data_IF_145575766008
#
_entry.id   IF_145575766008
#
_cell.length_a   1.000
_cell.length_b   1.000
_cell.length_c   1.000
_cell.angle_alpha   90.00
_cell.angle_beta   90.00
_cell.angle_gamma   90.00
#
_symmetry.space_group_name_H-M   'P 1'
#
loop_
_entity.id
_entity.type
_entity.pdbx_description
1 polymer ?
#
# COMPACT_ATOMS: atom_id res chain seq x y z
N UNK A 1 -3.83 59.40 74.40
CA UNK A 1 -4.49 59.30 72.49
C UNK A 1 -4.55 58.19 72.65
N UNK A 2 -5.64 57.58 72.67
CA UNK A 2 -7.15 57.10 72.79
C UNK A 2 -7.34 55.74 71.48
N UNK A 3 -7.21 54.64 71.98
CA UNK A 3 -6.77 53.40 71.49
C UNK A 3 -8.37 53.19 71.00
N UNK A 4 -9.16 54.29 70.60
CA UNK A 4 -10.64 54.32 69.78
C UNK A 4 -10.53 54.56 68.36
N UNK A 5 -9.07 54.34 67.71
CA UNK A 5 -9.14 54.91 66.15
C UNK A 5 -8.72 53.91 65.18
N UNK A 6 -8.63 52.25 65.64
CA UNK A 6 -7.64 51.19 65.53
C UNK A 6 -8.75 49.98 64.96
N UNK A 7 -10.19 50.38 65.80
CA UNK A 7 -10.95 49.26 65.40
C UNK A 7 -12.21 49.69 64.15
N UNK A 8 -11.91 50.63 63.69
CA UNK A 8 -13.26 50.93 62.42
C UNK A 8 -12.32 50.98 61.05
N UNK A 9 -11.61 50.23 61.30
CA UNK A 9 -10.41 49.87 59.33
C UNK A 9 -10.32 48.36 59.38
N UNK A 10 -11.64 47.65 59.80
CA UNK A 10 -10.82 45.79 59.86
C UNK A 10 -12.38 45.20 59.56
N UNK A 11 -13.79 46.17 59.30
CA UNK A 11 -14.75 45.59 58.92
C UNK A 11 -15.48 46.16 57.31
N UNK A 12 -14.59 46.19 56.52
CA UNK A 12 -15.20 45.82 55.09
C UNK A 12 -14.14 45.00 53.88
N UNK A 13 -13.71 44.76 53.82
CA UNK A 13 -13.17 43.57 52.40
C UNK A 13 -13.13 42.08 53.13
N UNK A 14 -14.31 41.33 52.82
CA UNK A 14 -14.44 39.81 53.04
C UNK A 14 -15.07 39.70 51.35
N UNK A 15 -14.23 40.13 49.64
CA UNK A 15 -14.10 39.65 48.64
C UNK A 15 -14.08 38.12 48.33
N UNK A 16 -15.17 37.65 47.82
CA UNK A 16 -15.24 36.26 47.95
C UNK A 16 -14.67 36.35 45.85
N UNK A 17 -13.17 36.01 46.16
CA UNK A 17 -13.05 35.82 45.29
C UNK A 17 -12.95 34.09 44.83
N UNK A 18 -14.28 34.35 44.23
CA UNK A 18 -14.59 32.96 43.50
C UNK A 18 -13.85 32.12 41.92
N UNK A 19 -12.60 31.43 42.39
CA UNK A 19 -11.83 30.95 41.74
C UNK A 19 -12.66 29.99 40.53
N UNK A 20 -13.41 30.72 39.62
CA UNK A 20 -13.77 30.27 38.35
C UNK A 20 -12.58 28.92 38.01
N UNK A 21 -12.79 28.25 38.42
CA UNK A 21 -11.69 27.27 37.68
C UNK A 21 -12.46 26.22 36.80
N UNK A 22 -11.99 27.47 35.09
CA UNK A 22 -12.24 26.80 33.84
C UNK A 22 -11.36 25.44 33.57
N UNK A 23 -12.52 24.45 34.22
CA UNK A 23 -11.53 23.38 33.86
C UNK A 23 -11.63 23.88 32.10
N UNK A 24 -10.79 23.80 31.55
CA UNK A 24 -10.40 23.35 29.79
C UNK A 24 -10.32 22.24 29.82
N UNK A 25 -11.52 21.30 29.23
CA UNK A 25 -11.63 20.45 28.57
C UNK A 25 -10.44 20.22 27.49
N UNK A 26 -9.38 19.94 27.46
CA UNK A 26 -8.54 19.70 26.16
C UNK A 26 -9.47 18.76 25.84
N UNK A 27 -9.82 19.00 24.48
CA UNK A 27 -10.53 18.28 23.26
C UNK A 27 -9.72 17.14 23.18
N UNK A 28 -10.11 15.98 23.39
CA UNK A 28 -9.11 15.03 23.14
C UNK A 28 -9.24 14.77 21.23
N UNK A 29 -7.82 15.00 21.24
CA UNK A 29 -7.46 15.17 19.50
C UNK A 29 -7.73 14.03 19.28
N UNK A 30 -9.00 14.10 17.64
CA UNK A 30 -9.60 12.84 16.91
C UNK A 30 -7.85 12.24 16.72
N UNK A 31 -7.24 11.26 17.10
CA UNK A 31 -6.03 11.24 16.45
C UNK A 31 -6.65 9.76 15.33
N UNK A 32 -6.39 9.47 14.15
CA UNK A 32 -6.37 8.24 13.52
C UNK A 32 -5.10 7.32 13.65
N UNK A 33 -4.71 6.46 14.02
CA UNK A 33 -3.31 5.81 13.41
C UNK A 33 -3.48 4.68 12.42
N UNK A 34 -2.95 4.95 11.60
CA UNK A 34 -2.70 3.97 10.36
C UNK A 34 -1.57 3.04 10.15
N UNK A 35 -1.33 1.85 10.32
CA UNK A 35 -0.21 1.49 10.13
C UNK A 35 -0.05 1.30 8.27
N UNK A 36 1.24 1.89 8.15
CA UNK A 36 1.44 2.11 6.27
C UNK A 36 2.56 1.57 6.06
N UNK A 37 3.29 1.16 4.88
CA UNK A 37 4.27 0.36 4.44
C UNK A 37 5.20 1.83 4.55
N UNK A 38 6.37 1.76 4.27
CA UNK A 38 7.49 2.83 4.24
C UNK A 38 7.16 3.51 3.30
N UNK A 39 7.11 2.77 1.69
CA UNK A 39 6.94 3.64 0.51
C UNK A 39 5.86 4.49 0.51
N UNK A 40 4.43 4.12 1.10
CA UNK A 40 3.20 4.60 1.25
C UNK A 40 3.27 5.90 2.34
N UNK A 41 4.14 6.29 2.76
CA UNK A 41 4.18 7.39 3.43
C UNK A 41 5.42 8.39 3.26
N UNK A 42 6.58 8.10 2.20
CA UNK A 42 7.46 8.63 2.09
C UNK A 42 7.10 9.84 1.68
N UNK A 43 7.43 10.69 0.90
CA UNK A 43 7.62 11.91 0.36
C UNK A 43 7.26 11.74 -1.17
N UNK A 44 7.35 10.48 -1.70
CA UNK A 44 7.07 10.34 -3.09
C UNK A 44 5.51 9.50 -3.04
N UNK A 45 5.44 8.76 -2.18
CA UNK A 45 4.15 8.18 -2.23
C UNK A 45 2.65 8.90 -1.15
N UNK A 46 2.06 8.54 -1.67
CA UNK A 46 0.45 8.56 -1.74
C UNK A 46 0.21 9.46 -0.08
N UNK A 47 0.34 8.91 0.89
CA UNK A 47 -0.01 9.00 2.12
C UNK A 47 0.04 10.56 2.45
N UNK A 48 1.14 11.22 2.09
CA UNK A 48 1.02 12.59 2.45
C UNK A 48 -0.53 13.70 2.11
N UNK A 49 -0.34 13.10 0.49
CA UNK A 49 -1.54 13.90 0.15
C UNK A 49 -3.17 13.43 0.48
N UNK A 50 -2.87 11.82 0.74
CA UNK A 50 -4.22 10.89 1.42
C UNK A 50 -4.33 12.02 3.12
N UNK A 51 -3.14 12.12 3.72
CA UNK A 51 -3.34 12.69 4.88
C UNK A 51 -4.05 14.23 4.79
N UNK A 52 -3.60 14.94 4.23
CA UNK A 52 -4.12 16.17 3.71
C UNK A 52 -5.69 16.16 4.02
N UNK A 53 -5.93 15.40 2.71
CA UNK A 53 -7.08 15.50 2.01
C UNK A 53 -8.26 14.55 3.11
N UNK A 54 -8.03 13.92 3.55
CA UNK A 54 -9.20 12.90 5.08
C UNK A 54 -9.16 14.12 6.38
N UNK A 55 -8.24 14.81 6.58
CA UNK A 55 -8.15 15.77 7.71
C UNK A 55 -8.56 17.21 7.49
N UNK A 56 -8.72 17.62 6.30
CA UNK A 56 -10.03 18.29 5.79
C UNK A 56 -11.24 18.13 5.58
N UNK A 57 -11.35 16.69 6.24
CA UNK A 57 -12.74 16.16 5.79
C UNK A 57 -13.24 15.90 7.06
N UNK A 58 -12.30 15.18 8.31
CA UNK A 58 -12.84 15.26 9.36
C UNK A 58 -11.94 16.22 10.62
N UNK A 59 -12.98 16.10 11.60
CA UNK A 59 -11.90 17.04 12.44
C UNK A 59 -11.00 16.46 13.39
N UNK A 60 -9.80 15.62 12.92
CA UNK A 60 -8.90 14.98 13.45
C UNK A 60 -7.81 15.04 13.24
N UNK A 61 -6.92 14.30 13.22
CA UNK A 61 -5.03 13.70 13.28
C UNK A 61 -5.54 12.57 12.55
N UNK A 62 -4.75 12.29 11.17
CA UNK A 62 -3.93 11.39 10.75
C UNK A 62 -3.10 11.27 10.72
N UNK A 63 -2.98 10.14 11.59
CA UNK A 63 -0.97 9.66 11.58
C UNK A 63 -0.99 8.27 10.90
N UNK A 64 0.10 8.24 10.00
CA UNK A 64 0.42 7.39 9.16
C UNK A 64 1.52 6.91 10.45
N UNK A 65 1.91 6.05 10.65
CA UNK A 65 3.11 4.88 11.12
C UNK A 65 3.54 3.66 10.49
N UNK A 66 5.14 4.02 9.88
CA UNK A 66 5.53 3.18 9.07
C UNK A 66 5.82 1.71 9.74
N UNK A 67 6.02 0.73 8.79
CA UNK A 67 6.87 -0.18 9.09
C UNK A 67 6.68 -1.32 8.86
N UNK A 68 6.69 -2.80 9.54
CA UNK A 68 6.06 -4.17 9.22
C UNK A 68 4.71 -3.94 9.95
N UNK A 69 3.51 -4.48 8.87
CA UNK A 69 2.34 -4.35 9.36
C UNK A 69 1.57 -5.32 9.83
N UNK A 70 1.65 -6.80 9.45
CA UNK A 70 0.74 -7.42 10.22
C UNK A 70 2.05 -8.11 11.24
N UNK A 71 2.94 -8.83 11.09
CA UNK A 71 4.12 -9.42 11.94
C UNK A 71 4.08 -7.98 13.27
N UNK A 72 4.22 -7.03 12.97
CA UNK A 72 3.53 -6.24 14.49
C UNK A 72 2.70 -5.90 14.86
N UNK A 73 1.28 -6.11 14.14
CA UNK A 73 0.12 -6.08 14.33
C UNK A 73 -0.04 -7.44 15.26
N UNK A 74 0.57 -8.63 14.96
CA UNK A 74 0.32 -9.82 15.29
C UNK A 74 1.18 -9.89 16.85
N UNK A 75 2.42 -9.43 17.01
CA UNK A 75 3.03 -9.25 18.43
C UNK A 75 2.59 -7.76 19.19
N UNK A 76 2.08 -6.61 18.53
CA UNK A 76 1.14 -6.36 19.62
C UNK A 76 -0.34 -6.76 20.19
N UNK A 77 -0.97 -7.47 19.61
CA UNK A 77 -2.10 -7.93 19.58
C UNK A 77 -2.90 -6.71 20.02
N UNK A 78 -3.82 -7.31 21.21
CA UNK A 78 -5.23 -6.10 21.70
C UNK A 78 -4.19 -4.70 22.38
N UNK A 79 -2.91 -4.82 22.29
CA UNK A 79 -2.36 -3.46 22.21
C UNK A 79 -2.00 -2.85 21.33
N UNK A 80 -2.36 -2.74 20.26
CA UNK A 80 -2.03 -2.36 18.98
C UNK A 80 -2.23 -1.01 19.20
N UNK A 81 -1.60 -0.07 18.56
CA UNK A 81 -1.79 1.69 18.35
C UNK A 81 -2.83 1.64 16.99
N UNK A 82 -2.73 1.05 16.20
CA UNK A 82 -3.23 1.07 14.90
C UNK A 82 -4.77 0.96 14.86
N UNK A 83 -5.18 1.87 14.40
CA UNK A 83 -6.93 1.30 14.04
C UNK A 83 -7.24 0.80 12.89
N UNK A 84 -6.22 1.27 12.02
CA UNK A 84 -6.58 0.74 10.33
C UNK A 84 -5.04 0.61 10.46
N UNK A 85 -5.14 -0.41 9.34
CA UNK A 85 -3.93 -1.00 8.56
C UNK A 85 -4.25 -0.91 6.81
N UNK A 86 -3.20 -0.29 6.39
CA UNK A 86 -3.33 0.25 4.63
C UNK A 86 -2.24 -1.26 4.30
N UNK A 87 -1.98 -1.69 3.03
CA UNK A 87 -0.79 -2.33 2.88
C UNK A 87 -0.37 -3.79 2.99
N UNK A 88 -2.06 -4.24 3.53
CA UNK A 88 -1.63 -5.33 3.19
C UNK A 88 -2.15 -6.34 1.76
N UNK A 89 -1.52 -7.20 2.02
CA UNK A 89 -1.30 -8.35 0.46
C UNK A 89 -2.24 -9.45 0.96
N UNK A 90 -3.32 -10.01 -0.15
CA UNK A 90 -4.14 -11.50 0.41
C UNK A 90 -3.57 -12.44 0.07
N UNK A 91 -2.00 -12.97 0.45
CA UNK A 91 -1.30 -13.83 0.69
C UNK A 91 -1.65 -14.00 2.49
N UNK A 92 -1.43 -12.88 3.38
CA UNK A 92 -1.64 -12.86 4.70
C UNK A 92 -2.84 -12.79 5.37
N UNK A 93 -4.19 -12.69 4.04
CA UNK A 93 -5.21 -12.21 4.90
C UNK A 93 -5.75 -13.54 5.60
N UNK A 94 -5.45 -14.81 5.86
CA UNK A 94 -6.07 -15.93 6.46
C UNK A 94 -5.53 -16.01 7.56
N UNK A 95 -4.03 -15.74 7.56
CA UNK A 95 -3.59 -15.47 9.31
C UNK A 95 -3.86 -14.49 9.17
N UNK A 96 -3.88 -13.32 8.94
CA UNK A 96 -4.77 -12.06 9.65
C UNK A 96 -6.17 -12.08 10.36
N UNK A 97 -7.06 -12.73 9.41
CA UNK A 97 -8.27 -13.19 10.01
C UNK A 97 -8.14 -14.15 11.20
N UNK A 98 -7.59 -15.09 11.34
CA UNK A 98 -7.03 -16.13 12.30
C UNK A 98 -6.57 -15.80 13.78
N UNK A 99 -6.24 -14.61 13.19
CA UNK A 99 -6.06 -13.73 15.06
C UNK A 99 -6.88 -13.22 15.50
N UNK A 100 -7.99 -13.05 15.19
CA UNK A 100 -9.44 -12.35 15.48
C UNK A 100 -9.36 -10.79 16.00
N UNK A 101 -7.95 -10.10 15.38
CA UNK A 101 -7.65 -8.75 15.52
C UNK A 101 -8.36 -7.81 14.58
N UNK A 102 -9.10 -8.33 13.38
CA UNK A 102 -9.57 -7.38 12.50
C UNK A 102 -10.99 -7.21 12.74
N UNK A 103 -11.62 -6.30 12.53
CA UNK A 103 -13.43 -6.19 12.20
C UNK A 103 -13.85 -5.92 10.89
N UNK A 104 -15.07 -6.06 10.56
CA UNK A 104 -15.21 -5.74 9.14
C UNK A 104 -15.76 -4.29 8.71
N UNK A 105 -15.18 -4.05 7.28
CA UNK A 105 -15.25 -2.88 7.05
C UNK A 105 -16.35 -2.16 6.96
N UNK A 106 -17.73 -2.86 6.69
CA UNK A 106 -18.89 -1.91 6.33
C UNK A 106 -19.08 -1.37 5.18
N UNK A 107 -17.73 -1.36 4.53
CA UNK A 107 -17.83 -0.30 2.91
C UNK A 107 -18.82 -0.58 1.76
N UNK A 108 -19.56 -0.19 1.56
CA UNK A 108 -20.14 -0.75 -0.04
C UNK A 108 -19.01 -0.69 -1.18
N UNK A 109 -19.13 -1.95 -1.24
CA UNK A 109 -18.06 -2.36 -2.47
C UNK A 109 -18.29 -2.43 -4.07
N UNK A 110 -19.80 -1.68 -3.76
CA UNK A 110 -20.08 -1.44 -5.34
C UNK A 110 -19.29 -0.49 -6.46
N UNK A 111 -18.43 0.62 -5.76
CA UNK A 111 -17.74 0.86 -6.58
C UNK A 111 -16.11 0.39 -6.90
N UNK A 112 -15.98 -0.67 -6.79
CA UNK A 112 -14.67 -1.65 -7.02
C UNK A 112 -15.17 -1.46 -8.71
N UNK A 113 -14.17 -1.93 -9.02
CA UNK A 113 -13.47 -1.90 -10.60
C UNK A 113 -12.39 -3.45 -10.75
N UNK A 114 -12.32 -4.23 -10.08
CA UNK A 114 -11.20 -5.18 -10.06
C UNK A 114 -11.53 -5.98 -11.25
N UNK A 115 -10.63 -6.67 -11.44
CA UNK A 115 -10.96 -7.94 -12.96
C UNK A 115 -11.65 -8.99 -12.26
N UNK A 116 -11.43 -9.23 -10.79
CA UNK A 116 -12.02 -10.09 -10.27
C UNK A 116 -13.45 -9.68 -9.20
N UNK A 117 -14.14 -11.21 -8.76
CA UNK A 117 -15.02 -10.33 -8.24
C UNK A 117 -14.85 -10.24 -6.33
N UNK A 118 -14.83 -9.28 -5.98
CA UNK A 118 -14.26 -9.25 -4.13
C UNK A 118 -16.05 -9.08 -3.51
N UNK A 119 -15.71 -9.74 -2.58
CA UNK A 119 -16.47 -9.67 -1.27
C UNK A 119 -16.49 -10.19 -0.19
N UNK A 120 -15.01 -9.92 0.10
CA UNK A 120 -14.73 -9.94 1.72
C UNK A 120 -15.32 -8.89 2.34
N UNK A 121 -15.19 -8.86 3.44
CA UNK A 121 -16.14 -8.56 4.20
C UNK A 121 -14.65 -7.40 5.86
N UNK A 122 -13.49 -8.06 5.72
CA UNK A 122 -12.75 -7.36 6.48
C UNK A 122 -11.80 -6.94 5.69
N UNK A 123 -11.32 -7.10 4.74
CA UNK A 123 -9.94 -6.56 3.95
C UNK A 123 -10.40 -5.71 2.69
N UNK A 124 -10.49 -4.68 2.59
CA UNK A 124 -10.74 -3.98 1.57
C UNK A 124 -9.74 -3.72 0.59
N UNK A 125 -10.24 -3.71 -1.12
CA UNK A 125 -9.34 -3.54 -2.12
C UNK A 125 -9.10 -2.10 -2.13
N UNK A 126 -7.62 -1.87 -2.27
CA UNK A 126 -7.46 -0.18 -2.44
C UNK A 126 -6.67 0.58 -3.76
N UNK A 127 -5.81 -1.10 -4.00
CA UNK A 127 -5.11 -0.86 -5.26
C UNK A 127 -5.19 -2.61 -6.06
N UNK A 128 -4.29 -2.64 -6.76
CA UNK A 128 -4.33 -3.76 -6.99
C UNK A 128 -2.85 -3.59 -8.67
N UNK A 129 -2.24 -4.71 -8.90
CA UNK A 129 -1.62 -4.95 -10.23
C UNK A 129 -1.00 -6.07 -10.58
N UNK A 130 -0.16 -6.66 -11.26
CA UNK A 130 0.38 -7.67 -12.11
C UNK A 130 1.34 -7.80 -11.85
N UNK A 131 1.89 -8.58 -11.71
CA UNK A 131 3.77 -9.37 -11.73
C UNK A 131 3.83 -9.57 -12.74
N UNK A 132 4.96 -8.70 -13.39
CA UNK A 132 5.57 -8.98 -14.29
C UNK A 132 7.03 -8.86 -14.62
N UNK A 133 7.93 -9.18 -16.14
CA UNK A 133 9.08 -8.69 -15.93
C UNK A 133 8.74 -7.45 -16.72
N UNK A 134 9.55 -7.04 -16.69
CA UNK A 134 9.64 -5.45 -17.42
C UNK A 134 11.19 -5.43 -18.09
N UNK A 135 10.79 -4.88 -19.49
CA UNK A 135 12.51 -4.75 -20.52
C UNK A 135 12.58 -3.44 -21.07
N UNK A 136 13.71 -3.18 -21.58
CA UNK A 136 13.85 -2.09 -21.98
C UNK A 136 13.90 -2.21 -23.32
N UNK A 137 13.04 -2.40 -24.14
CA UNK A 137 12.71 -2.20 -25.92
C UNK A 137 14.22 -1.67 -26.43
N UNK A 138 15.38 -0.76 -26.20
CA UNK A 138 16.34 -0.36 -26.61
C UNK A 138 17.90 -1.51 -26.70
N UNK A 139 17.44 -2.06 -25.61
CA UNK A 139 18.68 -3.08 -24.97
C UNK A 139 18.09 -4.55 -25.32
N UNK A 140 16.82 -5.14 -25.63
CA UNK A 140 16.13 -6.15 -25.49
C UNK A 140 14.67 -6.22 -27.05
N UNK A 141 15.36 -6.57 -28.26
CA UNK A 141 14.72 -6.37 -29.60
C UNK A 141 13.10 -7.20 -29.27
N UNK A 142 13.79 -8.81 -28.48
CA UNK A 142 13.01 -9.66 -28.67
C UNK A 142 12.73 -10.02 -27.13
N UNK A 143 11.96 -9.65 -26.36
CA UNK A 143 11.80 -9.75 -25.29
C UNK A 143 10.78 -11.72 -25.56
N UNK A 144 10.95 -12.61 -24.03
CA UNK A 144 10.23 -13.43 -24.02
C UNK A 144 8.72 -13.21 -24.17
N UNK A 145 8.07 -13.70 -25.29
CA UNK A 145 6.26 -13.52 -25.34
C UNK A 145 5.64 -14.14 -24.40
N UNK A 146 6.13 -15.02 -23.70
CA UNK A 146 5.47 -16.49 -22.74
C UNK A 146 6.34 -16.55 -22.05
N UNK A 147 5.95 -17.52 -20.83
CA UNK A 147 6.84 -17.92 -19.16
C UNK A 147 7.58 -18.99 -20.24
N UNK A 148 7.06 -19.72 -21.26
CA UNK A 148 7.75 -21.36 -21.77
C UNK A 148 8.64 -20.26 -22.46
N UNK A 149 8.87 -19.28 -23.40
CA UNK A 149 10.02 -18.46 -24.43
C UNK A 149 11.12 -18.23 -22.88
N UNK A 150 10.13 -17.21 -21.71
CA UNK A 150 11.53 -17.41 -20.39
C UNK A 150 12.40 -18.23 -19.90
N UNK A 151 11.99 -19.07 -20.31
CA UNK A 151 12.42 -20.66 -19.62
C UNK A 151 13.42 -21.20 -20.37
N UNK A 152 12.88 -21.01 -21.89
CA UNK A 152 13.33 -21.65 -23.15
C UNK A 152 14.76 -20.24 -23.44
N UNK A 153 14.61 -19.11 -23.18
CA UNK A 153 15.37 -18.68 -23.55
C UNK A 153 17.23 -18.63 -23.50
N UNK A 154 17.91 -17.89 -24.01
CA UNK A 154 19.59 -18.71 -23.81
C UNK A 154 19.59 -18.30 -22.35
N UNK A 155 21.21 -18.89 -21.81
CA UNK A 155 21.69 -18.20 -20.44
C UNK A 155 22.18 -17.03 -20.43
N UNK A 156 22.49 -16.79 -21.52
CA UNK A 156 23.00 -15.20 -21.52
C UNK A 156 21.83 -14.35 -21.22
N UNK A 157 20.61 -14.11 -21.18
CA UNK A 157 19.59 -13.76 -20.70
C UNK A 157 19.39 -13.06 -18.91
N UNK A 158 19.91 -11.72 -19.26
CA UNK A 158 20.05 -11.56 -17.78
C UNK A 158 18.98 -10.58 -16.74
N UNK A 159 18.50 -11.68 -16.00
CA UNK A 159 17.18 -11.20 -15.38
C UNK A 159 17.91 -10.96 -13.74
N UNK A 160 17.38 -10.04 -13.04
CA UNK A 160 16.92 -9.61 -11.72
C UNK A 160 15.92 -9.52 -11.63
N UNK A 161 15.90 -10.38 -9.98
CA UNK A 161 14.66 -10.92 -9.12
C UNK A 161 15.05 -10.66 -7.12
N UNK A 162 13.76 -10.58 -7.01
CA UNK A 162 13.85 -9.80 -5.59
C UNK A 162 13.84 -11.22 -4.89
N UNK A 163 14.29 -11.44 -3.19
CA UNK A 163 14.51 -12.68 -2.63
C UNK A 163 12.36 -12.70 -1.80
N UNK A 164 12.41 -13.86 -2.30
CA UNK A 164 11.07 -14.00 -1.69
C UNK A 164 10.55 -14.13 -0.32
N UNK A 165 11.61 -13.93 0.50
CA UNK A 165 11.73 -13.73 2.03
C UNK A 165 11.99 -12.74 2.56
N UNK A 166 12.12 -11.71 1.50
CA UNK A 166 12.07 -9.97 2.24
C UNK A 166 11.09 -9.01 1.07
N UNK A 167 10.66 -9.47 0.01
CA UNK A 167 10.35 -8.94 -0.64
C UNK A 167 8.69 -9.34 -1.05
N UNK A 168 8.15 -8.55 -1.51
CA UNK A 168 6.42 -9.02 -1.75
C UNK A 168 6.52 -9.50 -3.13
N UNK A 169 7.35 -8.85 -4.25
CA UNK A 169 7.52 -9.33 -5.46
C UNK A 169 8.19 -10.66 -5.64
N UNK A 170 9.16 -11.19 -5.05
CA UNK A 170 10.07 -11.77 -4.86
C UNK A 170 9.44 -13.19 -4.27
N UNK A 171 7.91 -13.36 -3.46
CA UNK A 171 7.34 -13.94 -3.42
C UNK A 171 6.29 -13.96 -4.52
N UNK A 172 5.74 -13.09 -4.71
CA UNK A 172 4.72 -13.01 -6.26
C UNK A 172 5.28 -13.72 -7.10
N UNK A 173 6.73 -13.91 -7.72
CA UNK A 173 7.12 -14.43 -8.65
C UNK A 173 7.00 -16.27 -8.27
N UNK A 174 7.00 -16.56 -7.09
CA UNK A 174 7.15 -17.96 -6.25
C UNK A 174 5.73 -18.60 -6.93
N UNK A 175 5.39 -17.92 -6.33
CA UNK A 175 3.15 -17.99 -6.52
C UNK A 175 2.81 -18.11 -7.85
N UNK A 176 3.69 -17.03 -8.38
CA UNK A 176 3.01 -16.90 -10.35
C UNK A 176 3.51 -18.46 -10.80
N UNK A 177 5.32 -19.06 -10.94
CA UNK A 177 5.60 -20.01 -11.28
C UNK A 177 4.93 -21.06 -11.10
N UNK A 178 4.30 -21.21 -9.83
CA UNK A 178 3.32 -22.09 -8.94
C UNK A 178 2.50 -22.45 -9.65
N UNK A 179 1.60 -21.44 -9.91
CA UNK A 179 0.10 -20.79 -10.67
C UNK A 179 0.31 -21.65 -12.07
N UNK A 180 1.41 -21.02 -12.90
CA UNK A 180 1.42 -21.78 -14.14
C UNK A 180 1.60 -23.23 -14.26
N UNK A 181 2.62 -24.08 -13.08
CA UNK A 181 3.38 -24.82 -13.89
C UNK A 181 2.70 -25.90 -12.80
N UNK A 182 2.22 -25.75 -11.64
CA UNK A 182 1.81 -26.66 -10.74
C UNK A 182 2.95 -27.48 -10.33
N UNK A 183 2.83 -29.19 -10.70
CA UNK A 183 3.96 -30.15 -9.65
C UNK A 183 5.42 -29.46 -10.85
N UNK A 184 5.09 -28.85 -12.07
CA UNK A 184 6.18 -29.07 -12.79
C UNK A 184 7.30 -27.44 -11.88
N UNK A 185 7.18 -27.22 -11.64
CA UNK A 185 7.33 -25.59 -11.17
C UNK A 185 8.96 -25.89 -10.69
N UNK A 186 9.42 -26.80 -9.66
CA UNK A 186 10.89 -27.43 -9.83
C UNK A 186 11.26 -27.39 -10.52
N UNK A 187 11.38 -27.90 -11.97
CA UNK A 187 11.81 -27.71 -13.19
C UNK A 187 12.14 -26.45 -13.97
N UNK A 188 10.91 -25.97 -13.75
CA UNK A 188 10.61 -24.40 -14.51
C UNK A 188 11.80 -23.64 -13.41
N UNK A 189 12.16 -23.55 -12.71
CA UNK A 189 12.82 -22.94 -11.55
C UNK A 189 14.37 -23.78 -12.48
N UNK A 190 15.07 -25.08 -12.29
CA UNK A 190 15.75 -25.09 -12.80
C UNK A 190 16.29 -24.54 -13.85
N UNK A 191 15.18 -24.18 -14.74
CA UNK A 191 15.65 -23.71 -15.77
C UNK A 191 15.58 -22.16 -15.87
N UNK A 192 15.28 -21.65 -15.06
CA UNK A 192 14.97 -20.04 -14.63
C UNK A 192 16.37 -19.71 -14.06
N UNK A 193 16.90 -20.37 -12.98
CA UNK A 193 17.91 -19.82 -12.44
C UNK A 193 19.55 -19.92 -13.21
N UNK A 194 19.98 -20.14 -14.03
CA UNK A 194 20.43 -19.23 -15.26
C UNK A 194 21.01 -18.32 -15.20
N UNK A 195 19.80 -17.72 -15.48
CA UNK A 195 19.63 -16.74 -16.27
C UNK A 195 19.26 -15.69 -15.10
N UNK A 196 19.26 -16.14 -14.12
CA UNK A 196 19.08 -14.96 -13.00
C UNK A 196 20.41 -14.56 -11.94
N UNK A 197 20.92 -13.44 -12.49
CA UNK A 197 22.23 -13.03 -12.54
C UNK A 197 22.24 -12.19 -10.82
N UNK A 198 21.12 -11.74 -10.05
CA UNK A 198 21.42 -11.38 -9.30
C UNK A 198 19.89 -11.27 -8.63
N UNK A 199 19.65 -12.12 -6.97
CA UNK A 199 18.25 -11.45 -6.27
C UNK A 199 18.92 -10.65 -5.04
N UNK A 200 18.14 -10.01 -5.37
CA UNK A 200 18.10 -8.13 -4.55
C UNK A 200 17.78 -8.53 -3.72
N UNK A 201 17.65 -7.94 -1.62
CA UNK A 201 16.74 -7.94 -1.17
C UNK A 201 15.13 -7.19 -0.89
N UNK A 202 15.41 -5.97 -1.70
CA UNK A 202 13.78 -5.43 -2.41
C UNK A 202 13.77 -4.98 -3.67
N UNK A 203 12.85 -4.40 -3.94
CA UNK A 203 12.21 -3.95 -5.13
C UNK A 203 13.38 -2.62 -5.72
N UNK A 204 13.44 -1.95 -5.05
CA UNK A 204 14.22 -0.67 -5.67
C UNK A 204 15.32 -1.28 -6.19
N UNK A 205 16.29 -1.48 -5.12
CA UNK A 205 17.88 -2.17 -5.22
C UNK A 205 17.59 -2.95 -7.04
N UNK A 206 17.42 -3.63 -7.23
CA UNK A 206 16.74 -4.12 -8.46
C UNK A 206 16.58 -3.86 -9.77
N UNK A 207 15.52 -3.06 -9.50
CA UNK A 207 14.93 -1.81 -10.25
C UNK A 207 16.21 -0.73 -10.84
N UNK A 208 17.09 -0.71 -9.78
CA UNK A 208 17.94 0.29 -10.05
C UNK A 208 18.92 -0.56 -11.01
N UNK A 209 19.47 -2.10 -10.76
CA UNK A 209 20.20 -2.35 -11.54
C UNK A 209 19.77 -2.76 -12.92
N UNK A 210 18.23 -2.87 -13.04
CA UNK A 210 17.58 -2.47 -14.49
C UNK A 210 18.18 -1.38 -15.22
N UNK A 211 17.83 -0.54 -14.75
CA UNK A 211 17.68 1.01 -15.19
C UNK A 211 19.71 1.03 -15.49
N UNK A 212 20.38 1.00 -14.81
CA UNK A 212 21.54 0.98 -14.80
C UNK A 212 21.84 0.20 -16.11
N UNK A 213 21.36 -0.78 -16.47
CA UNK A 213 22.10 -1.56 -17.38
C UNK A 213 22.49 -3.27 -17.51
N UNK A 214 22.50 -3.22 -16.03
CA UNK A 214 23.22 -4.54 -15.50
C UNK A 214 22.51 -5.78 -15.92
N UNK A 215 20.97 -6.08 -15.77
CA UNK A 215 19.84 -6.72 -16.65
C UNK A 215 18.99 -6.29 -17.65
N UNK A 216 18.64 -7.38 -18.17
CA UNK A 216 17.93 -6.91 -19.71
C UNK A 216 16.89 -7.27 -19.13
N UNK A 217 16.07 -7.74 -18.16
CA UNK A 217 14.64 -7.86 -17.59
C UNK A 217 15.20 -7.80 -16.00
N UNK A 218 13.75 -6.68 -15.66
CA UNK A 218 13.80 -7.00 -14.18
C UNK A 218 12.48 -7.33 -13.40
N UNK A 219 12.04 -8.16 -12.63
CA UNK A 219 11.05 -8.75 -12.13
C UNK A 219 10.33 -7.22 -11.44
N UNK A 220 9.10 -6.90 -11.64
CA UNK A 220 8.34 -5.85 -11.22
C UNK A 220 6.39 -6.14 -11.45
N UNK A 221 6.37 -5.11 -12.06
CA UNK A 221 5.00 -4.86 -12.42
C UNK A 221 4.68 -4.44 -13.41
N UNK A 222 3.11 -5.25 -14.03
CA UNK A 222 2.82 -4.23 -15.77
C UNK A 222 2.11 -2.87 -15.37
N UNK A 223 2.01 -2.56 -14.36
CA UNK A 223 2.41 -0.45 -14.10
C UNK A 223 3.22 0.08 -14.46
N UNK A 224 4.75 -0.64 -13.82
CA UNK A 224 5.95 -0.07 -14.15
C UNK A 224 6.18 0.78 -14.99
N UNK A 225 5.90 0.68 -15.79
CA UNK A 225 5.91 1.11 -17.44
C UNK A 225 5.13 2.91 -17.52
N UNK A 226 4.32 2.79 -16.63
CA UNK A 226 3.71 3.93 -16.33
C UNK A 226 4.67 5.72 -15.69
N UNK A 227 5.22 4.59 -14.85
CA UNK A 227 6.46 5.64 -14.25
C UNK A 227 7.24 6.58 -15.16
N UNK A 228 7.87 5.83 -16.15
CA UNK A 228 8.71 6.16 -17.06
C UNK A 228 8.27 7.12 -18.26
N UNK A 229 6.73 6.55 -18.16
CA UNK A 229 6.16 7.64 -19.56
C UNK A 229 5.47 8.65 -18.85
N UNK A 230 4.79 8.69 -17.82
CA UNK A 230 4.76 9.72 -16.86
C UNK A 230 5.57 10.75 -16.06
N UNK A 231 6.74 10.64 -15.90
CA UNK A 231 7.41 11.03 -14.87
C UNK A 231 8.84 11.29 -16.00
N UNK A 232 9.69 10.92 -16.95
CA UNK A 232 10.72 10.87 -17.44
C UNK A 232 10.66 11.09 -19.05
N UNK A 233 8.94 10.74 -19.71
CA UNK A 233 9.04 11.29 -20.93
C UNK A 233 9.04 9.58 -21.77
N UNK A 234 9.38 8.76 -21.05
CA UNK A 234 10.46 7.65 -21.98
C UNK A 234 9.32 6.27 -21.75
N UNK A 235 9.32 6.19 -23.68
CA UNK A 235 8.09 5.13 -23.53
C UNK A 235 8.99 4.01 -23.91
N UNK A 236 10.52 3.59 -23.31
CA UNK A 236 11.12 2.61 -23.44
C UNK A 236 10.80 1.19 -22.96
N UNK A 237 10.22 1.32 -21.71
CA UNK A 237 10.07 0.40 -20.44
C UNK A 237 8.85 -0.34 -21.17
N UNK A 238 8.98 -1.39 -20.75
CA UNK A 238 7.47 -2.11 -21.57
C UNK A 238 7.76 -3.51 -20.36
N UNK A 239 6.14 -3.82 -20.21
CA UNK A 239 6.15 -5.17 -19.32
C UNK A 239 5.94 -6.30 -20.36
N UNK A 240 6.36 -7.74 -20.42
CA UNK A 240 6.13 -8.35 -20.68
C UNK A 240 4.90 -8.83 -20.69
N UNK A 241 3.97 -9.63 -21.44
CA UNK A 241 2.18 -9.68 -21.25
C UNK A 241 2.72 -11.39 -21.39
N UNK A 242 2.81 -12.24 -20.80
CA UNK A 242 2.49 -13.88 -20.97
C UNK A 242 1.17 -14.15 -21.30
N UNK A 243 0.77 -15.25 -22.05
CA UNK A 243 -0.29 -15.55 -22.28
C UNK A 243 -0.63 -16.66 -21.30
N UNK A 244 0.03 -17.44 -20.46
CA UNK A 244 -0.22 -18.20 -19.44
C UNK A 244 -0.93 -17.55 -18.24
N UNK A 245 -1.11 -16.31 -18.07
CA UNK A 245 -1.57 -15.45 -17.30
C UNK A 245 -0.95 -14.74 -16.41
N UNK A 246 -1.27 -13.54 -15.55
CA UNK A 246 -0.46 -13.10 -15.05
C UNK A 246 -0.53 -13.34 -13.19
N UNK A 247 0.32 -13.17 -12.00
CA UNK A 247 -0.14 -12.91 -10.65
C UNK A 247 -0.40 -11.99 -9.99
N UNK A 248 -1.88 -11.68 -9.80
CA UNK A 248 -2.86 -10.78 -9.42
C UNK A 248 -2.84 -10.75 -7.67
N UNK A 249 -2.12 -9.31 -8.05
CA UNK A 249 -1.99 -8.69 -6.49
C UNK A 249 -2.93 -7.59 -6.00
N UNK A 250 -3.15 -7.81 -4.96
CA UNK A 250 -4.23 -6.88 -4.57
C UNK A 250 -3.61 -6.10 -2.74
N UNK A 251 -3.76 -4.99 -2.82
CA UNK A 251 -3.44 -4.18 -1.67
C UNK A 251 -4.22 -3.98 -0.93
N UNK A 252 -4.78 -4.37 0.27
CA UNK A 252 -6.00 -4.17 1.32
C UNK A 252 -5.51 -3.24 2.41
N UNK A 253 -6.44 -2.66 2.53
CA UNK A 253 -6.95 -1.89 3.82
C UNK A 253 -7.73 -2.58 4.92
N UNK A 254 -7.86 -2.52 6.50
CA UNK A 254 -8.98 -3.42 6.89
C UNK A 254 -8.42 -2.65 8.72
N UNK A 255 -9.95 -2.46 8.87
CA UNK A 255 -10.16 -1.87 10.18
C UNK A 255 -9.86 -3.21 11.65
N UNK A 256 -8.78 -2.51 12.55
CA UNK A 256 -8.55 -2.93 13.25
C UNK A 256 -9.80 -3.68 14.71
N UNK A 257 -10.10 -4.53 15.45
CA UNK A 257 -11.35 -4.82 15.77
C UNK A 257 -11.21 -4.16 17.26
N UNK A 258 -10.07 -3.61 17.78
CA UNK A 258 -9.58 -3.04 19.13
C UNK A 258 -9.53 -1.49 18.62
N UNK A 259 -10.12 -0.81 18.01
CA UNK A 259 -9.92 0.47 17.60
C UNK A 259 -10.76 1.45 18.81
N UNK A 260 -9.85 2.42 19.35
CA UNK A 260 -10.50 3.54 20.65
C UNK A 260 -11.29 4.20 19.42
N UNK A 261 -11.54 4.76 18.32
CA UNK A 261 -11.50 5.48 17.53
C UNK A 261 -12.66 4.92 16.21
N UNK A 262 -13.25 3.95 16.52
CA UNK A 262 -14.17 2.63 15.54
C UNK A 262 -15.02 3.73 14.47
N UNK A 263 -15.87 5.07 14.62
CA UNK A 263 -16.46 6.15 13.87
C UNK A 263 -15.46 6.65 12.83
N UNK A 264 -14.43 7.17 13.43
CA UNK A 264 -13.41 7.63 12.44
C UNK A 264 -12.92 6.87 11.59
N UNK A 265 -12.32 5.53 12.04
CA UNK A 265 -11.81 4.34 11.20
C UNK A 265 -12.96 3.89 10.70
N UNK A 266 -13.99 4.01 10.17
CA UNK A 266 -15.12 3.60 9.32
C UNK A 266 -14.91 4.60 8.21
N UNK A 267 -15.15 5.92 8.56
CA UNK A 267 -14.76 7.16 7.98
C UNK A 267 -13.48 6.99 7.16
N UNK A 268 -12.40 6.88 7.30
CA UNK A 268 -11.52 6.57 6.92
C UNK A 268 -11.27 5.07 5.65
N UNK A 269 -12.02 3.98 6.30
CA UNK A 269 -12.13 2.88 5.32
C UNK A 269 -13.20 3.38 4.10
N UNK A 270 -14.07 3.85 4.35
CA UNK A 270 -15.30 4.58 3.31
C UNK A 270 -14.28 5.83 2.52
N UNK A 271 -13.57 6.36 3.04
CA UNK A 271 -12.69 7.48 2.10
C UNK A 271 -11.65 6.75 0.94
N UNK A 272 -11.46 5.37 1.92
CA UNK A 272 -10.80 4.82 0.68
C UNK A 272 -11.33 4.40 -0.73
N UNK A 273 -12.40 3.91 -0.93
CA UNK A 273 -12.80 3.95 -2.09
C UNK A 273 -13.69 5.62 -3.11
N UNK A 274 -12.94 6.34 -1.82
CA UNK A 274 -13.63 7.92 -2.55
C UNK A 274 -12.42 8.04 -3.75
N UNK A 275 -13.00 8.70 -4.76
CA UNK A 275 -12.66 9.00 -5.86
C UNK A 275 -11.30 10.37 -5.57
N UNK A 276 -11.49 10.73 -4.43
CA UNK A 276 -10.28 11.54 -4.40
C UNK A 276 -8.81 10.87 -3.48
N UNK A 277 -9.16 9.57 -2.77
CA UNK A 277 -8.22 9.05 -2.47
C UNK A 277 -7.81 8.16 -3.69
N UNK A 278 -8.68 7.54 -4.53
CA UNK A 278 -8.10 6.38 -5.66
C UNK A 278 -7.18 7.37 -6.63
N UNK A 279 -7.44 8.59 -6.71
CA UNK A 279 -6.93 9.02 -7.58
C UNK A 279 -5.19 9.64 -7.31
N UNK A 280 -5.34 9.74 -5.88
CA UNK A 280 -3.67 9.22 -5.63
C UNK A 280 -3.13 8.23 -6.02
N UNK A 281 -3.81 7.19 -6.23
CA UNK A 281 -2.93 5.88 -5.95
C UNK A 281 -2.06 5.81 -7.42
N UNK A 282 -3.13 6.33 -8.44
CA UNK A 282 -1.98 5.59 -9.81
C UNK A 282 -0.50 6.39 -9.64
N UNK A 283 0.03 7.57 -9.12
CA UNK A 283 0.76 8.38 -9.53
C UNK A 283 1.72 8.24 -8.01
N UNK A 284 0.93 8.17 -7.07
CA UNK A 284 2.02 8.16 -5.77
C UNK A 284 2.33 6.60 -5.82
N UNK A 285 1.53 5.34 -5.84
CA UNK A 285 1.71 3.82 -5.37
C UNK A 285 2.02 3.42 -6.67
N UNK A 286 1.76 4.07 -7.91
CA UNK A 286 2.25 3.26 -9.55
C UNK A 286 1.41 1.98 -9.60
N UNK A 287 0.01 1.84 -8.93
CA UNK A 287 -1.05 1.00 -9.41
C UNK A 287 -2.00 1.08 -9.64
N UNK A 288 -2.64 0.12 -10.30
CA UNK A 288 -4.29 0.59 -10.37
C UNK A 288 -5.08 0.42 -9.42
N UNK A 289 -6.01 1.72 -9.45
CA UNK A 289 -6.71 2.36 -8.69
C UNK A 289 -7.78 1.35 -8.82
N UNK A 290 -8.54 0.79 -7.14
CA UNK A 290 -8.85 -0.34 -6.96
C UNK A 290 -10.59 -0.08 -7.50
N UNK A 291 -10.89 1.03 -6.86
CA UNK A 291 -12.76 1.85 -7.86
C UNK A 291 -12.27 3.18 -8.09
N UNK A 292 -11.54 3.56 -9.36
CA UNK A 292 -11.34 4.12 -10.11
C UNK A 292 -11.80 3.55 -11.60
N UNK A 293 -12.88 4.31 -12.15
CA UNK A 293 -12.65 4.04 -13.99
C UNK A 293 -11.63 4.34 -14.70
N UNK A 294 -11.35 3.77 -15.97
CA UNK A 294 -10.36 3.75 -16.55
C UNK A 294 -10.08 4.88 -17.16
N UNK A 295 -11.31 5.55 -17.82
CA UNK A 295 -11.41 6.84 -18.46
C UNK A 295 -10.64 8.10 -17.53
N UNK A 296 -10.65 8.20 -15.99
CA UNK A 296 -9.96 8.79 -14.99
C UNK A 296 -8.64 8.44 -15.05
N UNK A 297 -8.21 7.16 -15.21
CA UNK A 297 -6.68 7.17 -15.30
C UNK A 297 -5.86 8.09 -15.85
N UNK A 298 -4.61 8.25 -15.14
CA UNK A 298 -3.50 9.06 -16.01
C UNK A 298 -3.15 8.76 -17.11
N UNK A 299 -2.95 9.73 -18.54
CA UNK A 299 -2.42 8.86 -20.11
C UNK A 299 -1.61 8.30 -19.92
N UNK A 300 -0.53 7.78 -18.93
CA UNK A 300 0.75 6.65 -18.91
C UNK A 300 -0.28 5.72 -18.36
N UNK A 301 -1.00 5.21 -17.46
CA UNK A 301 -1.53 4.15 -17.30
C UNK A 301 -2.83 3.80 -17.97
N UNK A 302 -3.28 4.43 -19.19
CA UNK A 302 -4.30 4.00 -20.26
C UNK A 302 -3.36 3.54 -21.23
N UNK A 303 -1.92 3.67 -21.09
CA UNK A 303 -1.19 3.25 -22.45
C UNK A 303 -0.58 1.63 -22.07
N UNK A 304 -0.77 1.38 -20.92
CA UNK A 304 -0.18 -0.13 -20.88
C UNK A 304 -0.78 -0.86 -21.26
N UNK A 305 0.06 -2.03 -21.20
CA UNK A 305 -0.48 -3.39 -21.86
C UNK A 305 -0.71 -4.20 -20.73
N UNK A 306 -1.88 -4.41 -20.18
CA UNK A 306 -2.64 -5.36 -19.52
C UNK A 306 -2.93 -6.43 -19.52
N UNK A 307 -3.08 -7.73 -18.92
CA UNK A 307 -2.49 -9.06 -19.51
C UNK A 307 -4.27 -9.41 -19.14
N UNK A 308 -4.78 -10.19 -19.97
CA UNK A 308 -6.12 -10.82 -20.21
C UNK A 308 -6.39 -11.64 -19.29
N UNK A 309 -5.60 -12.63 -18.65
CA UNK A 309 -5.86 -13.67 -17.93
C UNK A 309 -4.79 -13.34 -16.46
N UNK A 310 -5.70 -13.41 -15.37
CA UNK A 310 -5.31 -13.24 -14.38
C UNK A 310 -5.00 -14.69 -13.29
N UNK A 311 -4.33 -14.78 -12.27
CA UNK A 311 -3.69 -16.09 -11.86
C UNK A 311 -3.69 -15.71 -10.32
#
# INVERSE_FOLDING_TARGET
>A
PSAARLEMLMKAFTFAAGCLLATSVAAQENVLTVYAPDYFVSEWGPGPAIEEMFEARCDCDLQFKPGDLLPRILLEGARTEADVVIGLNTDVTKKARESGLFAPHGVDLSPLTLPIAWADDVFLPFNYGHTAFVYNTERLDTPPASFDDLLNADDDLRLVIQDPRSSISGLALVLWVQAVYGDGAQAAWEQLAPKIVTVTRGWSESYGLFTDGEADMVLSYTTSPAYHIIAEDDPTKKAAIFPEGHYFMVELAAKLAGTDNPDLADQFMAFVLSEDFQSMIATGNWSIPAALSQDKWPEGFRQLDLPEKVL
#
